data_IF_602436920447
#
_entry.id   IF_602436920447
#
_cell.length_a   1.000
_cell.length_b   1.000
_cell.length_c   1.000
_cell.angle_alpha   90.00
_cell.angle_beta   90.00
_cell.angle_gamma   90.00
#
_symmetry.space_group_name_H-M   'P 1'
#
loop_
_entity.id
_entity.type
_entity.pdbx_description
1 polymer ?
#
# COMPACT_ATOMS: atom_id res chain seq x y z
N UNK A 1 2.18 9.97 -22.65
CA UNK A 1 1.82 9.05 -23.73
C UNK A 1 2.19 9.39 -25.13
N UNK A 2 2.30 11.02 -25.51
CA UNK A 2 3.23 11.66 -26.15
C UNK A 2 4.30 11.58 -26.24
N UNK A 3 5.20 11.73 -24.92
CA UNK A 3 6.65 11.40 -24.89
C UNK A 3 7.42 10.19 -24.69
N UNK A 4 6.23 9.01 -24.76
CA UNK A 4 6.76 7.77 -25.05
C UNK A 4 6.75 7.53 -26.12
N UNK A 5 5.94 7.85 -27.52
CA UNK A 5 6.23 7.73 -28.76
C UNK A 5 7.27 8.60 -29.39
N UNK A 6 7.82 9.69 -28.66
CA UNK A 6 9.22 9.97 -29.12
C UNK A 6 10.42 8.91 -28.57
N UNK A 7 10.25 8.20 -27.08
CA UNK A 7 11.22 7.19 -26.73
C UNK A 7 11.29 6.77 -27.88
N UNK A 8 10.79 5.85 -28.43
CA UNK A 8 10.88 5.04 -29.11
C UNK A 8 12.23 5.19 -30.80
N UNK A 9 12.05 6.49 -30.97
CA UNK A 9 12.58 6.85 -31.91
C UNK A 9 14.26 6.41 -31.56
N UNK A 10 15.04 6.61 -30.16
CA UNK A 10 16.21 6.69 -30.03
C UNK A 10 16.70 5.40 -29.90
N UNK A 11 17.14 4.82 -30.64
CA UNK A 11 17.97 3.55 -30.40
C UNK A 11 19.25 3.98 -29.62
N UNK A 12 19.69 3.57 -28.72
CA UNK A 12 21.25 3.70 -28.80
C UNK A 12 22.35 2.68 -28.62
N UNK A 13 21.54 1.27 -28.67
CA UNK A 13 22.86 0.61 -28.79
C UNK A 13 23.85 -0.15 -29.64
N UNK A 14 24.60 -0.31 -29.45
CA UNK A 14 26.17 -0.09 -30.17
C UNK A 14 25.75 -1.95 -30.13
N UNK A 15 25.62 -2.68 -29.72
CA UNK A 15 25.94 -4.38 -30.13
C UNK A 15 24.79 -4.89 -29.17
N UNK A 16 24.47 -6.29 -29.35
CA UNK A 16 23.11 -7.08 -28.91
C UNK A 16 23.44 -7.06 -27.70
N UNK A 17 24.76 -7.42 -26.99
CA UNK A 17 25.06 -7.38 -25.34
C UNK A 17 24.58 -5.99 -24.49
N UNK A 18 24.53 -4.91 -25.01
CA UNK A 18 24.26 -3.87 -24.62
C UNK A 18 22.80 -3.65 -24.58
N UNK A 19 22.17 -3.78 -26.12
CA UNK A 19 20.89 -4.14 -25.65
C UNK A 19 20.15 -4.95 -24.75
N UNK A 20 20.83 -6.65 -24.67
CA UNK A 20 20.26 -7.42 -23.70
C UNK A 20 20.43 -6.79 -22.40
N UNK A 21 21.20 -6.38 -22.21
CA UNK A 21 21.35 -6.28 -20.53
C UNK A 21 20.52 -4.94 -20.06
N UNK A 22 20.11 -4.05 -21.11
CA UNK A 22 19.03 -3.19 -20.68
C UNK A 22 17.78 -3.57 -21.13
N UNK A 23 17.82 -4.58 -21.68
CA UNK A 23 16.34 -5.28 -22.15
C UNK A 23 16.28 -5.98 -20.66
N UNK A 24 16.84 -6.70 -20.12
CA UNK A 24 17.04 -7.55 -19.21
C UNK A 24 16.79 -6.60 -17.35
N UNK A 25 17.99 -5.68 -17.44
CA UNK A 25 17.49 -4.22 -16.25
C UNK A 25 16.35 -3.70 -16.23
N UNK A 26 15.69 -3.61 -17.19
CA UNK A 26 14.82 -2.44 -17.62
C UNK A 26 13.67 -3.54 -16.65
N UNK A 27 13.34 -4.23 -17.54
CA UNK A 27 12.10 -5.11 -17.19
C UNK A 27 11.90 -6.00 -15.84
N UNK A 28 13.05 -6.43 -15.82
CA UNK A 28 13.18 -7.18 -14.53
C UNK A 28 12.65 -5.68 -13.59
N UNK A 29 13.91 -4.74 -13.41
CA UNK A 29 13.91 -3.74 -12.12
C UNK A 29 11.92 -3.28 -12.35
N UNK A 30 11.87 -3.01 -13.76
CA UNK A 30 10.32 -2.46 -12.99
C UNK A 30 9.30 -3.46 -12.39
N UNK A 31 9.68 -5.20 -13.07
CA UNK A 31 9.07 -6.17 -12.16
C UNK A 31 8.89 -5.56 -10.71
N UNK A 32 10.10 -6.07 -10.62
CA UNK A 32 10.59 -5.91 -9.25
C UNK A 32 9.78 -4.55 -8.11
N UNK A 33 9.61 -3.40 -8.79
CA UNK A 33 9.28 -2.40 -8.14
C UNK A 33 7.94 -2.99 -8.00
N UNK A 34 6.86 -2.82 -9.09
CA UNK A 34 5.52 -3.31 -9.25
C UNK A 34 5.40 -4.61 -7.91
N UNK A 35 6.24 -5.93 -7.72
CA UNK A 35 5.78 -6.68 -6.94
C UNK A 35 5.87 -6.14 -5.42
N UNK A 36 6.97 -5.13 -5.48
CA UNK A 36 6.99 -4.48 -3.81
C UNK A 36 5.60 -4.02 -3.51
N UNK A 37 5.26 -2.81 -4.58
CA UNK A 37 4.26 -2.05 -4.33
C UNK A 37 2.86 -3.26 -4.11
N UNK A 38 2.92 -3.88 -5.25
CA UNK A 38 1.57 -4.93 -5.21
C UNK A 38 1.30 -5.58 -3.77
N UNK A 39 2.32 -6.19 -2.87
CA UNK A 39 2.39 -6.70 -1.63
C UNK A 39 2.76 -5.67 -1.09
N UNK A 40 2.86 -4.73 -0.50
CA UNK A 40 2.38 -3.64 0.47
C UNK A 40 0.88 -2.88 0.31
N UNK A 41 0.01 -3.02 -1.14
CA UNK A 41 -0.76 -2.75 -0.97
C UNK A 41 -2.25 -3.45 -0.74
N UNK A 42 -1.68 -5.22 -1.02
CA UNK A 42 -2.23 -6.23 -0.99
C UNK A 42 -2.51 -6.02 1.07
N UNK A 43 -1.20 -6.26 1.56
CA UNK A 43 -0.69 -6.46 2.56
C UNK A 43 -1.58 -4.93 3.15
N UNK A 44 -1.69 -3.67 3.13
CA UNK A 44 -2.34 -2.86 3.26
C UNK A 44 -4.37 -3.31 3.32
N UNK A 45 -4.22 -3.68 2.30
CA UNK A 45 -5.78 -4.20 2.31
C UNK A 45 -6.27 -5.60 2.98
N UNK A 46 -5.39 -6.17 3.60
CA UNK A 46 -6.32 -7.50 4.06
C UNK A 46 -5.87 -6.50 5.92
N UNK A 47 -5.17 -5.95 5.97
CA UNK A 47 -4.84 -5.77 7.45
C UNK A 47 -5.74 -4.45 7.83
N UNK A 48 -6.11 -3.79 6.87
CA UNK A 48 -7.04 -2.28 6.56
C UNK A 48 -8.56 -2.24 7.33
N UNK A 49 -9.05 -1.45 7.65
CA UNK A 49 -10.46 -1.38 8.16
C UNK A 49 -11.02 -0.72 7.31
N UNK A 50 -12.48 -1.53 6.72
CA UNK A 50 -13.04 -0.68 5.63
C UNK A 50 -14.56 0.28 6.40
N UNK A 51 -13.96 1.55 5.87
CA UNK A 51 -14.63 2.61 6.63
C UNK A 51 -16.65 2.06 6.60
N UNK A 52 -16.85 1.63 5.96
CA UNK A 52 -18.59 0.87 5.40
C UNK A 52 -18.61 0.17 6.42
N UNK A 53 -17.84 -0.97 6.69
CA UNK A 53 -18.10 -1.89 8.18
C UNK A 53 -17.83 -1.14 9.61
N UNK A 54 -16.95 -0.49 9.82
CA UNK A 54 -17.22 0.63 11.15
C UNK A 54 -18.22 1.27 11.16
N UNK A 55 -18.94 1.64 10.26
CA UNK A 55 -20.12 2.68 9.83
C UNK A 55 -21.04 1.68 9.90
N UNK A 56 -21.37 0.30 9.75
CA UNK A 56 -22.04 -0.45 10.48
C UNK A 56 -22.18 -1.26 11.52
N UNK A 57 -21.05 -1.29 11.78
CA UNK A 57 -20.73 -1.11 13.09
C UNK A 57 -21.29 -0.33 14.35
N UNK A 58 -22.53 0.30 13.77
CA UNK A 58 -23.20 1.26 14.46
C UNK A 58 -22.08 1.86 15.89
N UNK A 59 -20.96 2.37 15.92
CA UNK A 59 -20.79 2.45 17.22
C UNK A 59 -21.31 3.93 17.83
N UNK A 60 -23.12 3.86 17.77
CA UNK A 60 -23.90 4.27 18.97
C UNK A 60 -22.86 4.48 20.08
N UNK A 61 -22.11 3.29 20.94
CA UNK A 61 -21.72 4.04 21.30
C UNK A 61 -20.57 4.66 22.31
N UNK A 62 -20.23 5.42 20.83
CA UNK A 62 -19.47 6.96 21.04
C UNK A 62 -20.79 8.03 20.89
N UNK A 63 -21.57 7.92 20.45
CA UNK A 63 -22.46 9.01 20.30
C UNK A 63 -23.63 8.86 21.78
N UNK A 64 -23.44 8.23 22.55
CA UNK A 64 -24.21 8.14 24.06
C UNK A 64 -23.94 9.12 24.68
N UNK A 65 -22.74 9.53 24.74
CA UNK A 65 -22.21 10.96 25.45
C UNK A 65 -22.64 11.94 25.02
N UNK A 66 -23.55 12.18 24.17
CA UNK A 66 -24.92 13.26 24.82
C UNK A 66 -24.70 13.74 26.28
N UNK A 67 -23.78 14.27 26.90
CA UNK A 67 -23.62 14.74 27.60
C UNK A 67 -25.09 15.20 28.54
N UNK A 68 -26.12 14.65 28.71
CA UNK A 68 -26.76 15.19 29.54
C UNK A 68 -26.54 16.51 30.37
N UNK A 69 -26.99 17.68 29.69
CA UNK A 69 -26.68 19.15 29.87
C UNK A 69 -27.55 18.58 31.68
N UNK A 70 -27.08 18.61 32.39
CA UNK A 70 -27.11 18.75 33.98
C UNK A 70 -27.25 20.28 33.81
N UNK A 71 -28.04 21.07 34.21
CA UNK A 71 -28.07 22.41 34.18
C UNK A 71 -27.77 22.91 35.95
N UNK A 72 -26.51 23.29 35.28
CA UNK A 72 -25.20 23.72 35.97
C UNK A 72 -25.80 25.38 35.84
N UNK A 73 -26.21 25.72 36.76
CA UNK A 73 -25.89 27.19 37.66
C UNK A 73 -25.17 27.95 37.33
N UNK A 74 -25.71 28.99 36.18
CA UNK A 74 -25.01 30.29 35.99
C UNK A 74 -24.08 31.25 37.41
N UNK A 75 -22.82 30.60 36.91
CA UNK A 75 -21.47 31.34 37.63
C UNK A 75 -20.77 31.26 37.30
N UNK A 76 -19.42 31.30 36.11
CA UNK A 76 -18.28 31.84 36.26
C UNK A 76 -17.11 32.06 35.47
N UNK A 77 -17.12 33.55 34.84
CA UNK A 77 -16.39 33.68 33.88
C UNK A 77 -14.53 33.62 33.96
N UNK A 78 -14.11 32.65 33.12
CA UNK A 78 -13.38 33.33 32.26
C UNK A 78 -12.01 32.07 31.66
N UNK A 79 -11.97 32.45 30.27
CA UNK A 79 -10.65 32.53 29.43
C UNK A 79 -9.71 31.47 29.54
N UNK A 80 -9.53 30.33 28.16
CA UNK A 80 -8.42 30.16 27.27
C UNK A 80 -9.20 29.30 26.40
N UNK A 81 -9.43 29.81 25.50
CA UNK A 81 -9.54 29.58 24.05
C UNK A 81 -8.13 29.27 23.25
N UNK A 82 -7.83 28.31 23.27
CA UNK A 82 -6.66 27.59 22.53
C UNK A 82 -7.82 26.82 20.98
N UNK A 83 -7.55 27.67 19.96
CA UNK A 83 -8.35 27.12 18.66
C UNK A 83 -7.30 26.23 18.11
N UNK A 84 -6.53 24.61 18.83
CA UNK A 84 -6.52 24.06 18.15
C UNK A 84 -7.74 23.45 16.87
N UNK A 85 -7.02 23.22 15.88
CA UNK A 85 -8.02 22.78 15.00
C UNK A 85 -7.67 21.18 15.03
N UNK A 86 -7.98 20.35 15.76
CA UNK A 86 -7.46 19.04 16.30
C UNK A 86 -8.64 18.48 15.09
N UNK A 87 -8.17 17.51 14.09
CA UNK A 87 -8.47 16.76 13.32
C UNK A 87 -9.66 16.27 13.99
N UNK A 88 -10.77 15.56 13.15
CA UNK A 88 -12.20 15.09 14.39
C UNK A 88 -11.60 13.82 14.46
N UNK A 89 -10.42 12.61 13.89
CA UNK A 89 -9.30 11.31 14.47
C UNK A 89 -8.64 11.80 15.90
N UNK A 90 -7.92 13.15 15.99
CA UNK A 90 -6.88 13.58 16.64
C UNK A 90 -8.03 13.66 18.05
N UNK A 91 -9.53 14.57 18.15
CA UNK A 91 -10.62 14.23 19.23
C UNK A 91 -10.43 13.17 19.68
N UNK A 92 -10.77 11.85 18.90
CA UNK A 92 -11.03 10.21 19.60
C UNK A 92 -10.57 9.64 20.02
N UNK A 93 -8.94 10.00 19.64
CA UNK A 93 -7.58 9.37 20.24
C UNK A 93 -7.62 10.20 21.78
N UNK A 94 -7.70 11.26 22.02
CA UNK A 94 -7.59 12.02 22.90
C UNK A 94 -8.57 11.09 23.95
N UNK A 95 -9.81 11.68 23.56
CA UNK A 95 -10.86 10.82 24.37
C UNK A 95 -10.53 9.85 24.87
N UNK A 96 -9.96 8.55 24.14
CA UNK A 96 -9.94 7.28 24.68
C UNK A 96 -9.00 7.11 25.72
N UNK A 97 -7.61 8.14 25.52
CA UNK A 97 -6.47 7.85 26.37
C UNK A 97 -7.05 8.98 27.73
N UNK A 98 -7.99 9.21 27.58
CA UNK A 98 -8.50 9.71 28.80
C UNK A 98 -9.32 9.04 29.56
N UNK A 99 -10.08 8.33 28.87
CA UNK A 99 -11.15 7.30 29.61
C UNK A 99 -10.20 6.14 29.76
N UNK A 100 -8.74 5.85 29.11
CA UNK A 100 -8.00 4.63 30.00
C UNK A 100 -7.50 4.94 31.33
N UNK A 101 -7.18 6.47 30.87
CA UNK A 101 -6.15 6.39 32.30
C UNK A 101 -7.85 6.80 33.95
N UNK A 102 -8.80 7.37 33.32
CA UNK A 102 -9.95 7.42 34.60
C UNK A 102 -10.29 6.33 34.90
N UNK A 103 -9.95 4.97 33.50
CA UNK A 103 -10.47 3.44 34.29
C UNK A 103 -9.18 2.97 35.52
N UNK A 104 -8.37 3.79 35.40
CA UNK A 104 -6.82 3.59 35.92
C UNK A 104 -7.17 4.10 37.28
N UNK A 105 -7.84 4.87 38.01
CA UNK A 105 -7.75 6.02 39.25
C UNK A 105 -9.02 5.38 39.75
N UNK A 106 -10.12 4.88 38.77
CA UNK A 106 -11.24 4.93 39.98
C UNK A 106 -11.38 2.92 40.41
N UNK A 107 -10.30 2.67 39.93
CA UNK A 107 -10.04 0.84 40.51
C UNK A 107 -9.05 1.02 41.65
N UNK A 108 -8.48 2.45 42.03
CA UNK A 108 -7.22 2.61 42.89
C UNK A 108 -7.98 3.14 44.29
N UNK A 109 -9.15 3.74 44.20
CA UNK A 109 -10.08 4.77 45.64
C UNK A 109 -10.71 3.65 45.68
N UNK A 110 -11.25 2.66 45.17
CA UNK A 110 -12.44 2.03 45.93
C UNK A 110 -12.18 0.46 46.85
N UNK A 111 -10.61 0.20 47.02
CA UNK A 111 -9.98 -0.78 47.49
C UNK A 111 -10.24 -1.32 49.01
N UNK A 112 -10.63 0.50 49.55
CA UNK A 112 -10.51 0.11 51.17
C UNK A 112 -11.77 -0.50 51.72
N UNK A 113 -13.39 -0.59 51.31
CA UNK A 113 -14.54 -0.59 51.69
C UNK A 113 -15.65 -0.91 51.83
N UNK A 114 -15.69 -1.92 50.50
CA UNK A 114 -16.88 -2.94 50.61
C UNK A 114 -16.92 -4.77 50.80
N UNK A 115 -16.99 -4.95 52.04
CA UNK A 115 -17.27 -6.37 52.59
C UNK A 115 -18.40 -6.61 52.76
N UNK A 116 -19.00 -6.89 51.31
CA UNK A 116 -20.38 -7.06 50.88
C UNK A 116 -20.86 -7.72 49.71
N UNK A 117 -20.98 -9.01 50.03
CA UNK A 117 -20.95 -10.18 49.24
C UNK A 117 -21.59 -9.83 47.87
N UNK A 118 -21.32 -9.50 46.57
CA UNK A 118 -22.04 -9.56 45.53
C UNK A 118 -20.98 -10.31 44.53
N UNK A 119 -21.33 -11.77 44.33
CA UNK A 119 -20.39 -12.58 43.31
C UNK A 119 -20.85 -12.26 42.04
N UNK A 120 -20.46 -10.91 41.69
CA UNK A 120 -20.70 -10.67 39.85
C UNK A 120 -19.49 -11.56 39.60
N UNK A 121 -20.03 -12.65 39.29
CA UNK A 121 -19.12 -13.84 38.03
C UNK A 121 -18.97 -12.59 37.00
N UNK A 122 -18.03 -12.19 37.02
CA UNK A 122 -17.38 -11.26 35.40
C UNK A 122 -16.80 -12.56 34.54
N UNK A 123 -17.60 -13.20 33.94
CA UNK A 123 -16.98 -13.95 33.04
C UNK A 123 -16.34 -13.51 32.16
N UNK A 124 -15.31 -14.84 31.68
CA UNK A 124 -13.61 -14.21 31.62
C UNK A 124 -13.84 -13.91 30.33
N UNK A 125 -13.89 -12.77 29.78
CA UNK A 125 -13.88 -12.26 28.44
C UNK A 125 -12.96 -13.05 27.07
N UNK A 126 -12.37 -14.04 28.06
CA UNK A 126 -10.84 -14.59 27.17
C UNK A 126 -11.07 -15.54 26.21
N UNK A 127 -12.25 -15.91 26.00
CA UNK A 127 -12.97 -16.19 24.23
C UNK A 127 -12.54 -15.68 23.59
N UNK A 128 -13.35 -14.76 23.67
CA UNK A 128 -13.45 -13.53 22.33
C UNK A 128 -11.51 -12.99 21.98
N UNK A 129 -10.36 -12.72 23.07
CA UNK A 129 -9.41 -12.08 22.61
C UNK A 129 -8.87 -13.41 21.64
N UNK A 130 -8.94 -14.71 22.31
CA UNK A 130 -8.36 -15.41 21.67
C UNK A 130 -8.67 -16.02 20.29
N UNK A 131 -10.03 -15.88 20.04
CA UNK A 131 -10.65 -15.50 18.73
C UNK A 131 -10.38 -14.58 17.52
N UNK A 132 -10.05 -13.74 18.23
CA UNK A 132 -9.36 -12.61 17.64
C UNK A 132 -8.09 -12.88 17.37
N UNK A 133 -6.97 -13.04 18.16
CA UNK A 133 -5.71 -13.47 17.86
C UNK A 133 -5.48 -14.55 17.07
N UNK A 134 -6.48 -15.38 16.72
CA UNK A 134 -6.14 -16.82 16.03
C UNK A 134 -6.79 -15.75 14.29
N UNK A 135 -7.48 -15.30 14.10
CA UNK A 135 -7.88 -14.43 13.14
C UNK A 135 -6.77 -13.53 12.77
N UNK A 136 -5.78 -13.00 13.44
CA UNK A 136 -4.58 -12.13 13.16
C UNK A 136 -3.81 -12.78 12.68
N UNK A 137 -3.33 -13.93 13.26
CA UNK A 137 -2.52 -14.93 12.98
C UNK A 137 -2.66 -16.07 11.78
N UNK A 138 -4.14 -16.11 11.38
CA UNK A 138 -4.54 -16.75 9.49
C UNK A 138 -4.74 -15.51 8.74
N UNK A 139 -4.08 -14.20 8.67
CA UNK A 139 -4.34 -12.60 8.01
C UNK A 139 -2.55 -13.12 7.88
N UNK A 140 -2.21 -12.69 8.83
CA UNK A 140 -0.50 -12.50 8.91
C UNK A 140 0.01 -13.93 7.75
N UNK A 141 -0.69 -15.11 8.14
CA UNK A 141 -0.09 -16.67 7.69
C UNK A 141 -0.19 -16.52 5.87
N UNK A 142 -1.57 -16.04 5.80
CA UNK A 142 -2.10 -15.84 4.42
C UNK A 142 -1.37 -14.62 3.37
N UNK A 143 -0.48 -13.59 4.11
CA UNK A 143 -0.26 -12.60 3.54
C UNK A 143 1.39 -13.42 3.66
N UNK A 144 1.98 -13.69 4.53
CA UNK A 144 3.80 -14.67 4.01
C UNK A 144 3.10 -15.80 2.85
N UNK A 145 1.94 -16.47 3.05
CA UNK A 145 1.89 -17.51 1.61
C UNK A 145 1.62 -16.36 0.04
N UNK A 146 1.20 -15.78 0.12
CA UNK A 146 0.84 -14.65 -0.85
C UNK A 146 2.58 -13.90 -1.02
N UNK A 147 3.42 -13.86 -0.27
CA UNK A 147 4.58 -13.18 -0.54
C UNK A 147 5.61 -14.27 -1.24
N UNK A 148 5.54 -15.38 -0.86
CA UNK A 148 6.42 -16.61 -1.16
C UNK A 148 5.89 -16.91 -2.62
N UNK A 149 4.49 -17.14 -3.03
CA UNK A 149 4.07 -17.22 -4.54
C UNK A 149 4.56 -16.56 -5.43
N UNK A 150 4.69 -15.01 -4.93
CA UNK A 150 4.86 -13.78 -5.92
C UNK A 150 6.36 -13.49 -5.82
N UNK A 151 7.16 -14.42 -4.95
CA UNK A 151 8.50 -14.22 -4.89
C UNK A 151 8.64 -15.86 -5.76
N UNK A 152 8.39 -16.36 -6.27
CA UNK A 152 8.61 -17.72 -7.14
C UNK A 152 8.26 -17.25 -8.40
N UNK A 153 6.81 -16.92 -8.57
CA UNK A 153 6.43 -16.31 -9.88
C UNK A 153 7.73 -15.14 -10.52
N UNK A 154 8.06 -14.23 -9.60
CA UNK A 154 9.37 -13.21 -9.83
C UNK A 154 10.27 -13.57 -11.07
N UNK A 155 10.70 -15.23 -9.63
CA UNK A 155 11.82 -15.67 -10.38
C UNK A 155 11.74 -16.85 -11.82
N UNK A 156 10.39 -17.41 -11.99
CA UNK A 156 10.05 -17.82 -12.93
C UNK A 156 10.53 -16.78 -14.31
N UNK A 157 9.54 -15.81 -14.00
CA UNK A 157 9.68 -14.24 -15.34
C UNK A 157 10.79 -14.06 -15.42
N UNK A 158 11.73 -13.65 -14.48
CA UNK A 158 13.01 -13.43 -14.75
C UNK A 158 14.05 -15.10 -15.95
N UNK A 159 13.93 -15.95 -15.65
CA UNK A 159 14.31 -16.98 -15.75
C UNK A 159 13.46 -17.12 -17.53
N UNK A 160 12.37 -17.03 -17.84
CA UNK A 160 11.98 -16.23 -18.56
C UNK A 160 12.76 -15.35 -19.77
N UNK A 161 12.86 -14.02 -19.29
CA UNK A 161 13.43 -13.48 -19.75
C UNK A 161 14.99 -13.41 -19.88
N UNK A 162 15.49 -14.44 -19.38
CA UNK A 162 17.10 -15.01 -19.67
C UNK A 162 16.94 -15.74 -20.90
N UNK A 163 16.07 -16.53 -20.67
CA UNK A 163 15.62 -17.86 -22.11
C UNK A 163 15.62 -16.94 -23.55
N UNK A 164 14.85 -15.87 -23.36
CA UNK A 164 14.40 -15.56 -24.21
C UNK A 164 15.45 -13.99 -25.39
N UNK A 165 16.54 -13.78 -23.99
CA UNK A 165 17.85 -13.20 -24.38
C UNK A 165 18.63 -14.48 -25.06
N UNK A 166 18.83 -15.38 -24.28
CA UNK A 166 19.66 -16.27 -25.17
C UNK A 166 19.13 -17.08 -26.50
N UNK A 167 17.89 -17.40 -26.39
CA UNK A 167 17.41 -17.44 -27.68
C UNK A 167 17.44 -16.78 -29.20
N UNK A 168 17.56 -15.32 -28.86
CA UNK A 168 17.75 -14.26 -29.79
C UNK A 168 19.25 -14.05 -29.94
N UNK A 169 20.30 -14.51 -28.83
CA UNK A 169 21.73 -14.40 -29.11
C UNK A 169 22.29 -15.23 -30.06
N UNK A 170 21.68 -16.27 -30.52
CA UNK A 170 21.85 -17.49 -32.10
C UNK A 170 21.54 -16.42 -33.01
N UNK A 171 20.45 -15.31 -33.17
CA UNK A 171 20.37 -14.77 -34.49
C UNK A 171 21.52 -13.70 -34.98
N UNK A 172 21.53 -13.81 -36.15
CA UNK A 172 22.85 -13.17 -37.10
C UNK A 172 22.23 -11.50 -36.73
N UNK A 173 23.27 -10.70 -36.72
CA UNK A 173 23.19 -9.39 -36.29
C UNK A 173 22.61 -8.32 -37.51
N UNK A 174 21.49 -7.92 -37.28
CA UNK A 174 21.18 -7.04 -38.28
C UNK A 174 21.39 -5.45 -38.34
N UNK A 175 21.91 -4.89 -39.22
CA UNK A 175 22.67 -3.63 -39.50
C UNK A 175 21.68 -2.59 -40.32
N UNK A 176 21.00 -1.32 -39.77
CA UNK A 176 20.29 -0.63 -40.75
C UNK A 176 21.02 0.97 -41.13
N UNK A 177 21.00 0.99 -42.36
CA UNK A 177 21.52 2.38 -42.86
C UNK A 177 20.56 3.63 -42.85
N UNK A 178 20.77 4.35 -42.37
CA UNK A 178 20.13 5.78 -41.87
C UNK A 178 20.21 6.55 -42.97
N UNK A 179 18.92 7.65 -43.17
CA UNK A 179 19.22 8.79 -44.08
C UNK A 179 20.35 9.61 -44.61
N UNK A 180 21.38 9.75 -43.00
CA UNK A 180 22.67 10.15 -42.86
C UNK A 180 23.62 9.50 -43.15
N UNK A 181 23.55 8.23 -43.96
CA UNK A 181 24.64 7.30 -44.20
C UNK A 181 25.13 6.10 -42.95
N UNK A 182 25.36 6.19 -41.91
CA UNK A 182 25.93 6.18 -40.85
C UNK A 182 24.52 4.86 -40.33
N UNK A 183 25.77 3.78 -40.27
CA UNK A 183 25.30 2.62 -39.83
C UNK A 183 24.13 2.57 -38.31
N UNK A 184 23.45 1.66 -38.35
CA UNK A 184 23.00 1.75 -36.84
C UNK A 184 22.33 0.20 -36.60
N UNK A 185 23.14 -0.29 -35.51
CA UNK A 185 22.39 -2.08 -34.94
C UNK A 185 21.22 -2.15 -34.59
N UNK A 186 20.52 -2.85 -35.44
CA UNK A 186 19.25 -3.47 -34.97
C UNK A 186 18.74 -4.46 -33.99
N UNK A 187 18.43 -4.07 -32.81
CA UNK A 187 18.22 -4.99 -32.00
C UNK A 187 17.06 -6.07 -31.94
N UNK A 188 17.69 -7.49 -32.24
CA UNK A 188 16.44 -8.33 -32.71
C UNK A 188 15.67 -8.98 -31.20
N UNK A 189 15.52 -7.82 -30.35
CA UNK A 189 14.85 -8.42 -29.16
C UNK A 189 14.16 -7.54 -29.39
N UNK A 190 13.92 -6.22 -29.98
CA UNK A 190 12.90 -4.45 -30.04
C UNK A 190 11.73 -5.26 -29.86
N UNK A 191 11.32 -6.03 -30.76
CA UNK A 191 9.67 -6.06 -31.08
C UNK A 191 9.35 -6.91 -29.46
N UNK A 192 9.89 -7.42 -28.94
CA UNK A 192 9.42 -8.01 -27.72
C UNK A 192 9.59 -7.15 -26.13
N UNK A 193 10.68 -5.68 -26.64
CA UNK A 193 10.80 -4.82 -25.90
C UNK A 193 9.56 -4.28 -25.92
N UNK A 194 9.00 -3.68 -26.89
CA UNK A 194 7.78 -3.14 -27.14
C UNK A 194 6.82 -3.79 -26.31
N UNK A 195 6.57 -5.22 -26.21
CA UNK A 195 5.30 -5.58 -26.15
C UNK A 195 5.46 -6.07 -24.54
N UNK A 196 6.45 -5.75 -24.05
CA UNK A 196 6.65 -5.60 -22.68
C UNK A 196 6.48 -4.74 -22.09
N UNK A 197 6.76 -3.57 -22.67
CA UNK A 197 6.28 -2.40 -22.22
C UNK A 197 4.96 -1.69 -22.27
N UNK A 198 4.27 -2.40 -23.62
CA UNK A 198 2.74 -2.61 -23.05
C UNK A 198 2.12 -3.37 -21.79
N UNK A 199 2.44 -4.32 -21.70
CA UNK A 199 2.37 -5.35 -21.18
C UNK A 199 2.78 -4.41 -18.87
N UNK A 200 3.84 -3.71 -19.27
CA UNK A 200 3.91 -2.81 -18.06
C UNK A 200 3.02 -1.89 -17.90
N UNK A 201 2.70 -1.14 -18.61
CA UNK A 201 1.72 0.14 -18.60
C UNK A 201 0.51 -0.51 -18.29
N UNK A 202 0.02 -1.53 -18.44
CA UNK A 202 -1.17 -2.34 -18.23
C UNK A 202 -1.53 -2.51 -16.45
N UNK A 203 0.07 -3.11 -16.49
CA UNK A 203 -0.02 -3.48 -14.94
C UNK A 203 0.39 -2.19 -13.72
N UNK A 204 1.19 -0.80 -14.59
CA UNK A 204 0.96 -0.35 -13.64
C UNK A 204 -0.70 0.56 -13.44
N UNK A 205 -1.17 0.82 -14.72
CA UNK A 205 -2.36 1.13 -14.77
C UNK A 205 -3.00 0.42 -13.82
N UNK A 206 -2.78 -0.80 -13.35
CA UNK A 206 -3.82 -2.04 -12.67
C UNK A 206 -3.28 -1.65 -11.00
N UNK A 207 -2.05 -1.05 -10.80
CA UNK A 207 -1.54 -1.10 -9.50
C UNK A 207 -2.34 0.67 -9.18
N UNK A 208 -2.41 1.44 -10.18
CA UNK A 208 -3.22 2.32 -9.72
C UNK A 208 -4.72 2.59 -9.45
N UNK A 209 -5.58 1.62 -10.09
CA UNK A 209 -6.65 1.02 -9.35
C UNK A 209 -6.50 0.63 -7.97
N UNK A 210 -6.06 -0.08 -7.59
CA UNK A 210 -5.64 -0.71 -6.15
C UNK A 210 -5.88 0.18 -5.52
N UNK A 211 -4.34 0.99 -6.32
CA UNK A 211 -3.66 2.16 -4.91
C UNK A 211 -5.13 3.02 -4.30
N UNK A 212 -5.68 3.69 -5.55
CA UNK A 212 -7.05 4.21 -5.11
C UNK A 212 -8.26 3.62 -4.27
N UNK A 213 -8.26 2.31 -4.76
CA UNK A 213 -9.55 1.67 -3.91
C UNK A 213 -9.15 1.48 -2.41
N UNK A 214 -7.39 1.68 -1.77
CA UNK A 214 -6.86 1.83 -0.96
C UNK A 214 -7.24 2.87 0.08
N UNK A 215 -7.54 4.18 -0.83
CA UNK A 215 -7.48 5.39 -0.39
C UNK A 215 -8.91 5.60 0.60
N UNK A 216 -9.86 4.44 0.38
CA UNK A 216 -11.05 4.53 0.94
C UNK A 216 -11.02 3.76 2.69
N UNK A 217 -9.83 3.28 2.73
CA UNK A 217 -9.78 1.79 4.10
C UNK A 217 -8.94 3.00 5.61
N UNK A 218 -9.47 3.01 6.67
CA UNK A 218 -9.24 3.45 7.71
C UNK A 218 -7.89 2.37 8.30
N UNK A 219 -6.87 3.04 9.35
CA UNK A 219 -5.83 2.53 9.65
C UNK A 219 -5.11 1.84 8.89
N UNK A 220 -4.51 2.10 7.25
CA UNK A 220 -3.64 1.75 6.71
C UNK A 220 -2.06 2.55 7.49
N UNK A 221 -1.19 1.94 6.77
CA UNK A 221 0.61 1.98 7.19
C UNK A 221 0.42 3.63 6.16
N UNK A 222 1.27 4.32 6.80
CA UNK A 222 0.86 6.03 6.30
C UNK A 222 1.88 5.41 4.82
N UNK A 223 3.13 4.84 4.55
CA UNK A 223 3.43 3.98 3.35
C UNK A 223 2.57 3.94 2.42
N UNK A 224 1.69 3.18 2.74
CA UNK A 224 0.74 2.69 1.26
C UNK A 224 -0.06 4.34 0.89
N UNK A 225 -0.19 5.18 1.23
CA UNK A 225 -0.54 6.58 0.68
C UNK A 225 0.98 6.87 -0.37
N UNK A 226 1.78 6.73 0.06
CA UNK A 226 3.35 7.20 -0.31
C UNK A 226 3.40 6.51 -1.63
N UNK A 227 2.85 5.28 -1.68
CA UNK A 227 3.08 3.96 -2.69
C UNK A 227 1.86 4.41 -3.42
N UNK A 228 0.58 5.57 -3.44
CA UNK A 228 -0.21 5.76 -4.15
C UNK A 228 -0.03 7.12 -5.05
N UNK A 229 0.87 7.95 -4.30
CA UNK A 229 1.40 9.10 -4.79
C UNK A 229 2.64 8.71 -5.76
N UNK A 230 3.65 8.21 -5.35
CA UNK A 230 4.42 7.33 -6.46
C UNK A 230 3.88 7.07 -7.69
N UNK A 231 2.95 5.78 -7.47
CA UNK A 231 2.12 5.17 -8.51
C UNK A 231 1.71 6.36 -9.42
N UNK A 232 1.15 7.49 -8.99
CA UNK A 232 0.59 8.50 -9.89
C UNK A 232 1.61 9.55 -10.75
N UNK A 233 3.04 9.45 -9.81
CA UNK A 233 4.20 10.21 -10.01
C UNK A 233 5.27 9.34 -11.63
N UNK A 234 4.70 7.94 -11.13
CA UNK A 234 5.09 7.02 -12.03
C UNK A 234 3.99 7.15 -13.53
N UNK A 235 3.04 7.61 -13.59
CA UNK A 235 2.07 7.29 -14.27
C UNK A 235 2.27 8.29 -15.25
N UNK A 236 2.36 9.51 -14.93
CA UNK A 236 2.64 10.82 -15.84
C UNK A 236 4.52 10.95 -15.92
N UNK A 237 5.65 10.61 -15.23
CA UNK A 237 6.92 10.60 -15.60
C UNK A 237 7.36 9.53 -16.38
N UNK A 238 6.53 8.69 -15.99
CA UNK A 238 7.72 7.23 -16.21
C UNK A 238 7.82 6.72 -18.02
N UNK A 239 6.90 7.66 -18.61
CA UNK A 239 6.95 8.38 -19.97
C UNK A 239 8.57 8.97 -20.21
N UNK A 240 8.39 10.36 -19.55
CA UNK A 240 9.84 10.68 -19.79
C UNK A 240 11.64 9.98 -19.79
N UNK A 241 11.62 9.24 -18.92
CA UNK A 241 12.52 8.29 -17.87
C UNK A 241 12.86 7.24 -19.19
N UNK A 242 11.75 6.51 -20.61
CA UNK A 242 12.04 6.62 -20.90
C UNK A 242 12.92 6.61 -22.57
N UNK A 243 13.05 8.25 -22.46
CA UNK A 243 13.48 8.95 -23.70
C UNK A 243 14.96 9.37 -23.56
#
# INVERSE_FOLDING_TARGET
>A
MFLYFLSFNFNIYSNYKNCAINFVLKHSGILLIYIIFLIYLYTGYQLGFNIKELDRLNLTIFQSSKIEESPKSVNELSSKKSNSNSTLKESVILNLEQELNNMNIDNIMNQELVNGVTKFFVQPKKNNEINILNKLNKSISFVHSLYTEIFLLYIVLNGVFTFIVIYYSKKEDSYGQEFNGKWRYKCPIYNFDVVMDIIEILLVFYLLVISLTVYNYIYIFKCIKYIGYSTIVWVILGPLANV
#
